data_IF_514329920928
#
_entry.id   IF_514329920928
#
_cell.length_a   1.000
_cell.length_b   1.000
_cell.length_c   1.000
_cell.angle_alpha   90.00
_cell.angle_beta   90.00
_cell.angle_gamma   90.00
#
_symmetry.space_group_name_H-M   'P 1'
#
loop_
_entity.id
_entity.type
_entity.pdbx_description
1 polymer ?
#
# COMPACT_ATOMS: atom_id res chain seq x y z
N UNK A 1 12.97 -15.42 7.56
CA UNK A 1 12.39 -15.10 8.36
C UNK A 1 10.67 -14.76 7.41
N UNK A 2 9.75 -15.31 8.71
CA UNK A 2 8.20 -16.08 8.25
C UNK A 2 7.98 -14.57 8.67
N UNK A 3 6.86 -13.85 7.95
CA UNK A 3 5.67 -12.90 8.44
C UNK A 3 4.49 -13.18 8.48
N UNK A 4 3.94 -12.84 9.91
CA UNK A 4 2.97 -13.43 10.54
C UNK A 4 1.65 -12.42 10.47
N UNK A 5 0.59 -12.64 10.18
CA UNK A 5 -0.62 -11.19 9.68
C UNK A 5 -0.78 -10.76 11.41
N UNK A 6 -0.98 -9.74 11.09
CA UNK A 6 -0.91 -8.72 12.36
C UNK A 6 -2.33 -8.03 11.81
N UNK A 7 -3.26 -7.30 13.38
CA UNK A 7 -3.89 -5.76 12.39
C UNK A 7 -3.74 -5.15 13.90
N UNK A 8 -3.46 -3.70 13.43
CA UNK A 8 -3.45 -2.98 14.29
C UNK A 8 -4.86 -1.42 14.01
N UNK A 9 -5.28 -0.81 15.39
CA UNK A 9 -6.30 0.16 15.13
C UNK A 9 -4.96 1.21 14.99
N UNK A 10 -5.66 2.11 14.05
CA UNK A 10 -4.72 3.33 13.86
C UNK A 10 -6.05 4.73 13.76
N UNK A 11 -5.99 5.33 14.74
CA UNK A 11 -6.61 6.52 14.00
C UNK A 11 -7.82 6.55 13.67
N UNK A 12 -9.01 5.86 14.32
CA UNK A 12 -10.26 5.03 13.41
C UNK A 12 -10.31 4.33 13.01
N UNK A 13 -9.30 3.78 12.22
CA UNK A 13 -9.50 2.98 11.18
C UNK A 13 -8.41 1.76 11.64
N UNK A 14 -8.41 0.54 10.97
CA UNK A 14 -7.62 -0.22 11.21
C UNK A 14 -6.37 -0.44 9.98
N UNK A 15 -5.70 -0.86 10.32
CA UNK A 15 -4.36 -1.37 9.65
C UNK A 15 -4.02 -2.49 9.64
N UNK A 16 -3.85 -3.53 8.50
CA UNK A 16 -3.30 -4.81 8.57
C UNK A 16 -1.83 -4.85 7.72
N UNK A 17 -1.98 -5.74 8.41
CA UNK A 17 0.19 -5.77 7.85
C UNK A 17 0.20 -7.56 7.88
N UNK A 18 1.35 -7.51 7.65
CA UNK A 18 2.98 -8.57 7.82
C UNK A 18 3.76 -7.80 8.30
N UNK A 19 4.13 -9.41 9.69
CA UNK A 19 5.09 -8.64 10.58
C UNK A 19 6.20 -9.98 10.74
N UNK A 20 7.16 -9.86 11.01
CA UNK A 20 8.44 -10.53 11.63
C UNK A 20 8.02 -10.96 13.38
N UNK A 21 8.24 -12.06 13.81
CA UNK A 21 8.74 -11.76 14.74
C UNK A 21 9.88 -10.83 15.46
N UNK A 22 8.83 -9.85 16.60
CA UNK A 22 9.85 -9.06 17.04
C UNK A 22 11.49 -9.50 17.70
N UNK A 23 12.13 -8.32 17.14
CA UNK A 23 13.65 -8.72 17.02
C UNK A 23 14.22 -7.19 18.02
N UNK A 24 14.91 -7.70 18.81
CA UNK A 24 16.28 -5.73 19.05
C UNK A 24 16.99 -5.52 17.61
N UNK A 25 16.61 -5.96 16.57
CA UNK A 25 17.21 -5.35 15.38
C UNK A 25 16.40 -4.04 14.66
N UNK A 26 17.04 -3.86 13.70
CA UNK A 26 16.51 -2.72 13.06
C UNK A 26 15.03 -2.67 12.53
N UNK A 27 14.64 -1.38 13.27
CA UNK A 27 13.26 -1.92 13.20
C UNK A 27 12.85 -0.84 11.89
N UNK A 28 12.36 -1.71 10.87
CA UNK A 28 11.46 -1.16 9.35
C UNK A 28 10.17 -1.71 9.12
N UNK A 29 9.71 -0.03 8.55
CA UNK A 29 8.40 -0.22 8.37
C UNK A 29 8.45 -0.03 6.86
N UNK A 30 7.56 -1.02 5.90
CA UNK A 30 7.47 -1.15 4.97
C UNK A 30 6.58 -0.91 4.34
N UNK A 31 6.42 0.13 3.00
CA UNK A 31 5.34 0.54 2.08
C UNK A 31 5.29 0.41 0.79
N UNK A 32 4.40 -0.38 0.26
CA UNK A 32 4.18 -1.31 -1.09
C UNK A 32 3.80 -0.20 -1.83
N UNK A 33 3.98 -0.76 -3.11
CA UNK A 33 3.46 0.12 -4.44
C UNK A 33 1.89 0.38 -4.97
N UNK A 34 1.46 0.72 -5.28
CA UNK A 34 0.20 1.17 -5.85
C UNK A 34 -0.67 -0.10 -6.48
N UNK A 35 -2.05 -0.21 -5.76
CA UNK A 35 -2.31 -1.86 -5.68
C UNK A 35 -1.46 -3.15 -5.59
N UNK A 36 -0.67 -2.99 -4.98
CA UNK A 36 -0.12 -4.18 -4.12
C UNK A 36 -0.59 -4.42 -2.47
N UNK A 37 0.06 -4.98 -2.16
CA UNK A 37 -0.09 -5.22 -0.53
C UNK A 37 1.30 -5.48 0.11
N UNK A 38 1.30 -5.89 1.63
CA UNK A 38 1.85 -6.17 2.07
C UNK A 38 2.49 -7.40 2.19
N UNK A 39 2.32 -7.99 0.91
CA UNK A 39 3.16 -9.37 0.68
C UNK A 39 4.13 -8.83 -0.44
N UNK A 40 4.13 -8.06 -0.73
CA UNK A 40 5.11 -7.44 -1.90
C UNK A 40 6.83 -7.88 -1.22
N UNK A 41 6.93 -8.04 0.31
CA UNK A 41 7.77 -7.94 0.94
C UNK A 41 8.38 -9.47 1.47
N UNK A 42 7.35 -10.33 1.25
CA UNK A 42 7.47 -11.46 2.04
C UNK A 42 8.95 -12.49 1.46
N UNK A 43 9.33 -12.01 0.30
CA UNK A 43 10.35 -12.76 -0.75
C UNK A 43 11.94 -11.94 0.38
N UNK A 44 11.38 -10.65 0.19
CA UNK A 44 12.49 -9.50 0.66
C UNK A 44 13.09 -10.49 2.29
N UNK A 45 12.04 -10.38 2.87
CA UNK A 45 12.19 -10.86 4.51
C UNK A 45 12.46 -12.01 4.84
N UNK A 46 12.32 -13.03 3.77
CA UNK A 46 12.90 -14.66 3.65
C UNK A 46 14.35 -14.03 3.86
N UNK A 47 14.73 -13.23 2.73
CA UNK A 47 16.32 -12.76 2.08
C UNK A 47 17.14 -12.20 3.51
N UNK A 48 16.23 -11.65 4.49
CA UNK A 48 16.92 -10.46 5.10
C UNK A 48 16.60 -10.68 6.73
N UNK A 49 16.93 -12.02 7.32
CA UNK A 49 16.71 -12.52 9.11
C UNK A 49 17.01 -11.52 9.83
N UNK A 50 16.66 -11.49 10.99
CA UNK A 50 17.45 -10.43 12.20
C UNK A 50 16.98 -8.97 12.23
N UNK A 51 15.63 -8.29 10.89
CA UNK A 51 14.76 -7.08 10.85
C UNK A 51 13.96 -7.17 11.96
N UNK A 52 13.53 -6.24 12.50
CA UNK A 52 11.73 -6.23 13.08
C UNK A 52 11.13 -5.44 12.05
N UNK A 53 10.52 -6.41 11.21
CA UNK A 53 9.73 -5.57 10.01
C UNK A 53 8.76 -5.85 10.10
N UNK A 54 7.55 -4.71 10.24
CA UNK A 54 6.66 -4.44 9.90
C UNK A 54 6.16 -3.79 8.12
N UNK A 55 5.30 -4.96 7.50
CA UNK A 55 4.77 -4.16 6.07
C UNK A 55 3.72 -4.04 6.66
N UNK A 56 3.15 -2.97 6.10
CA UNK A 56 1.62 -2.59 6.27
C UNK A 56 0.78 -2.49 4.99
N UNK A 57 -0.37 -3.13 4.97
CA UNK A 57 -1.32 -2.25 3.70
C UNK A 57 -1.78 -1.40 4.04
N UNK A 58 -1.22 -0.19 2.94
CA UNK A 58 -1.58 1.06 2.92
C UNK A 58 -3.55 1.14 2.79
N UNK A 59 -4.11 2.38 3.18
CA UNK A 59 -5.12 2.24 3.67
C UNK A 59 -5.99 2.07 1.84
N UNK A 60 -6.92 1.32 2.01
CA UNK A 60 -7.56 0.97 1.11
C UNK A 60 -7.20 0.01 -0.07
N UNK A 61 -6.02 -0.90 0.91
CA UNK A 61 -5.31 -1.88 -0.25
C UNK A 61 -5.35 -3.12 1.21
N UNK A 62 -5.24 -4.48 0.58
CA UNK A 62 -4.90 -5.42 0.87
C UNK A 62 -6.01 -5.76 1.84
N UNK A 63 -5.36 -6.19 3.36
CA UNK A 63 -6.84 -6.06 4.26
C UNK A 63 -6.79 -5.28 5.13
N UNK A 64 -6.33 -4.09 5.01
CA UNK A 64 -6.51 -2.72 5.86
C UNK A 64 -7.90 -2.11 5.09
N UNK A 65 -8.55 -1.48 6.59
CA UNK A 65 -9.50 -0.48 6.15
C UNK A 65 -9.69 0.47 5.12
N UNK A 66 -10.80 0.59 4.27
CA UNK A 66 -10.94 1.78 3.34
C UNK A 66 -11.61 3.50 4.21
N UNK A 67 -11.11 4.23 3.59
CA UNK A 67 -11.56 5.87 4.17
C UNK A 67 -12.75 6.23 3.90
N UNK A 68 -13.42 6.38 5.25
CA UNK A 68 -14.90 6.74 5.27
C UNK A 68 -15.45 7.31 3.52
N UNK A 69 -16.91 7.09 3.46
CA UNK A 69 -17.24 8.05 2.15
C UNK A 69 -17.04 9.07 2.36
N UNK A 70 -16.75 10.06 0.80
CA UNK A 70 -15.97 11.23 1.05
C UNK A 70 -14.71 11.50 1.16
N UNK A 71 -14.13 10.52 1.92
CA UNK A 71 -12.43 10.84 2.19
C UNK A 71 -11.50 10.30 1.15
N UNK A 72 -10.52 11.21 0.15
CA UNK A 72 -9.90 10.92 -1.23
C UNK A 72 -8.46 10.31 -0.15
N UNK A 73 -8.08 9.34 -0.80
CA UNK A 73 -6.82 8.97 -0.61
C UNK A 73 -6.01 9.93 -1.48
N UNK A 74 -4.58 10.68 -0.76
CA UNK A 74 -3.65 11.83 -0.72
C UNK A 74 -2.47 11.43 -0.61
N UNK A 75 -1.62 12.09 -0.87
CA UNK A 75 0.32 11.71 0.22
C UNK A 75 -0.21 12.48 1.42
N UNK A 76 -0.34 13.77 1.62
CA UNK A 76 -0.46 14.17 3.16
C UNK A 76 -1.02 13.49 3.87
N UNK A 77 -2.21 12.95 3.94
CA UNK A 77 -3.09 11.87 4.46
C UNK A 77 -2.17 10.19 4.97
N UNK A 78 -1.74 10.02 3.77
CA UNK A 78 -0.69 8.66 3.68
C UNK A 78 0.75 8.92 4.58
N UNK A 79 1.17 10.19 4.98
CA UNK A 79 1.94 10.33 5.41
C UNK A 79 2.06 10.53 7.01
N UNK A 80 0.75 10.90 7.17
CA UNK A 80 0.53 11.26 8.87
C UNK A 80 -0.03 9.57 9.05
N UNK A 81 -0.64 8.91 8.48
CA UNK A 81 -1.09 7.54 8.77
C UNK A 81 0.01 6.76 9.16
N UNK A 82 1.45 6.94 8.29
CA UNK A 82 2.80 6.00 8.67
C UNK A 82 3.18 6.49 10.14
N UNK A 83 3.03 8.04 10.56
CA UNK A 83 3.84 7.82 11.24
C UNK A 83 2.53 7.77 12.45
N UNK A 84 1.28 7.55 12.41
CA UNK A 84 0.21 6.82 13.11
C UNK A 84 0.56 5.41 13.41
N UNK A 85 1.09 5.29 12.44
CA UNK A 85 0.81 3.60 12.59
C UNK A 85 2.52 3.21 13.17
N UNK A 86 3.84 4.17 13.18
CA UNK A 86 4.59 4.01 13.88
C UNK A 86 4.48 4.16 15.30
N UNK A 87 3.76 4.94 16.07
CA UNK A 87 3.24 5.65 17.05
C UNK A 87 2.41 4.69 17.68
N UNK A 88 1.69 3.63 16.84
CA UNK A 88 0.29 2.60 17.70
C UNK A 88 1.53 1.36 17.84
N UNK A 89 2.88 1.30 16.88
CA UNK A 89 3.77 0.48 17.08
C UNK A 89 4.87 0.81 18.09
N UNK A 90 4.77 1.79 19.08
CA UNK A 90 5.56 2.62 19.99
C UNK A 90 7.03 2.97 19.44
N UNK A 91 6.83 3.23 18.35
CA UNK A 91 8.24 3.45 17.73
C UNK A 91 8.87 4.48 17.50
N UNK A 92 9.54 5.13 17.84
CA UNK A 92 9.72 6.83 18.29
C UNK A 92 10.60 7.18 17.36
N UNK A 93 11.79 5.99 16.53
CA UNK A 93 12.27 6.47 15.13
C UNK A 93 12.15 4.81 14.83
N UNK A 94 12.67 4.57 13.78
CA UNK A 94 12.42 3.71 12.82
C UNK A 94 13.10 3.58 11.16
N UNK A 95 13.58 2.81 10.36
CA UNK A 95 13.64 2.78 9.03
C UNK A 95 12.41 2.72 8.25
N UNK A 96 12.23 3.57 6.77
CA UNK A 96 11.14 3.77 6.26
C UNK A 96 11.77 2.94 4.88
N UNK A 97 11.25 1.85 4.44
CA UNK A 97 11.29 1.01 3.51
C UNK A 97 10.23 1.31 2.57
N UNK A 98 10.23 1.73 1.74
CA UNK A 98 9.40 1.97 0.32
C UNK A 98 9.63 1.86 -1.04
N UNK A 99 8.53 0.82 -1.58
CA UNK A 99 8.47 0.67 -3.46
C UNK A 99 7.51 1.65 -4.07
N UNK A 100 8.06 1.86 -5.19
CA UNK A 100 7.40 2.72 -5.81
C UNK A 100 6.18 3.66 -5.41
N UNK A 101 5.02 4.01 -5.69
CA UNK A 101 4.12 4.58 -4.54
C UNK A 101 4.90 4.47 -2.80
N UNK A 102 4.70 3.46 -2.63
CA UNK A 102 5.69 3.59 -1.11
C UNK A 102 6.60 4.00 -1.02
N UNK A 103 7.40 3.87 -1.71
CA UNK A 103 8.75 4.71 -2.17
C UNK A 103 8.63 6.34 -1.92
N UNK A 104 7.89 6.91 -2.87
CA UNK A 104 7.47 8.22 -2.66
C UNK A 104 6.70 8.89 -1.14
N UNK A 105 5.83 7.93 -0.56
CA UNK A 105 5.37 8.35 0.51
C UNK A 105 6.26 8.38 1.32
N UNK A 106 7.26 7.05 1.10
CA UNK A 106 8.41 6.84 2.18
C UNK A 106 9.05 8.67 2.15
N UNK A 107 9.71 8.87 1.39
CA UNK A 107 10.61 10.16 1.05
C UNK A 107 10.29 11.64 1.59
N UNK A 108 8.37 11.43 1.29
CA UNK A 108 8.11 12.67 1.95
C UNK A 108 7.86 12.25 3.06
N UNK A 109 7.56 11.34 3.61
CA UNK A 109 7.29 10.76 5.61
C UNK A 109 8.76 11.52 6.07
N UNK A 110 10.07 10.99 5.25
CA UNK A 110 11.41 11.42 5.90
C UNK A 110 11.64 12.86 6.06
N UNK A 111 11.01 13.68 5.06
CA UNK A 111 11.62 14.42 4.27
C UNK A 111 10.42 15.88 6.00
N UNK A 112 9.41 15.57 5.72
CA UNK A 112 8.32 16.23 6.90
C UNK A 112 8.60 15.59 8.34
N UNK A 113 8.79 14.60 8.71
CA UNK A 113 9.67 13.88 9.93
C UNK A 113 10.91 13.31 10.44
N UNK A 114 12.05 14.72 9.92
CA UNK A 114 13.34 13.58 9.70
C UNK A 114 13.81 13.05 11.26
N UNK A 115 13.31 13.28 12.45
CA UNK A 115 13.87 13.00 13.28
C UNK A 115 13.20 11.83 13.78
N UNK A 116 12.07 11.51 13.30
CA UNK A 116 11.09 10.03 13.44
C UNK A 116 12.34 8.88 12.26
N UNK A 117 12.57 8.88 11.36
CA UNK A 117 13.16 8.44 10.14
C UNK A 117 14.80 8.49 10.28
N UNK A 118 15.33 6.95 10.84
CA UNK A 118 16.34 7.07 10.94
C UNK A 118 17.21 6.82 9.30
N UNK A 119 16.79 5.68 8.87
CA UNK A 119 17.17 5.27 7.37
C UNK A 119 16.05 5.62 6.22
N UNK A 120 16.31 6.05 5.15
CA UNK A 120 15.45 5.73 3.80
C UNK A 120 15.71 4.43 2.89
N UNK A 121 15.01 3.89 2.59
CA UNK A 121 15.40 2.57 1.52
C UNK A 121 14.19 3.00 0.72
N UNK A 122 14.66 3.65 -0.48
CA UNK A 122 13.42 3.99 -1.49
C UNK A 122 14.12 2.91 -3.05
N UNK A 123 13.04 2.08 -3.43
CA UNK A 123 13.00 1.27 -4.34
C UNK A 123 11.88 1.67 -5.53
N UNK A 124 12.61 1.73 -7.03
CA UNK A 124 11.80 2.36 -8.33
C UNK A 124 11.88 3.77 -7.82
N UNK A 125 11.46 4.64 -6.95
CA UNK A 125 10.77 5.96 -6.90
C UNK A 125 11.63 6.52 -5.58
N UNK A 126 11.52 8.07 -6.16
CA UNK A 126 12.02 8.94 -4.87
C UNK A 126 11.06 10.40 -4.78
N UNK A 127 10.64 11.05 -3.63
CA UNK A 127 9.99 12.42 -3.84
C UNK A 127 8.17 11.84 -4.46
N UNK A 128 7.44 12.80 -4.62
CA UNK A 128 6.14 12.86 -5.38
C UNK A 128 6.21 12.54 -6.79
N UNK A 129 5.40 12.52 -7.31
CA UNK A 129 5.13 12.25 -8.36
C UNK A 129 4.70 14.15 -9.28
N UNK A 130 5.40 14.04 -9.93
CA UNK A 130 5.48 15.65 -10.61
C UNK A 130 4.48 15.35 -11.85
N UNK A 131 3.03 16.45 -12.12
CA UNK A 131 2.52 16.50 -13.23
C UNK A 131 3.06 17.75 -13.93
N UNK A 132 2.37 18.20 -15.12
CA UNK A 132 2.89 19.08 -15.63
C UNK A 132 1.68 20.19 -15.65
N UNK A 133 2.12 21.69 -15.41
CA UNK A 133 1.39 22.67 -14.44
C UNK A 133 -0.32 22.95 -15.85
N UNK A 134 0.35 23.29 -17.19
CA UNK A 134 -0.89 23.30 -18.08
C UNK A 134 -1.93 22.13 -18.17
N UNK A 135 -1.55 21.03 -17.63
CA UNK A 135 -2.79 19.74 -17.60
C UNK A 135 -3.43 20.18 -16.16
N UNK A 136 -3.19 20.70 -15.19
CA UNK A 136 -4.26 20.66 -14.22
C UNK A 136 -5.61 21.08 -14.61
N UNK A 137 -6.42 21.94 -15.75
CA UNK A 137 -7.45 22.10 -15.49
C UNK A 137 -8.33 20.64 -16.01
N UNK A 138 -7.00 20.32 -17.04
CA UNK A 138 -8.35 18.73 -17.29
C UNK A 138 -7.96 17.51 -16.48
N UNK A 139 -6.66 17.43 -15.54
CA UNK A 139 -6.98 16.49 -14.57
C UNK A 139 -8.23 16.83 -13.73
N UNK A 140 -8.23 17.84 -13.20
CA UNK A 140 -9.37 18.18 -12.13
C UNK A 140 -10.65 17.99 -13.08
N UNK A 141 -10.92 17.80 -14.05
CA UNK A 141 -12.62 17.58 -14.85
C UNK A 141 -11.94 16.28 -15.12
N UNK A 142 -11.30 15.49 -15.39
CA UNK A 142 -10.98 13.71 -15.30
C UNK A 142 -11.64 13.04 -14.08
N UNK A 143 -11.08 13.63 -12.78
CA UNK A 143 -11.05 12.93 -11.62
C UNK A 143 -12.42 13.48 -11.73
N UNK A 144 -13.01 14.57 -11.43
CA UNK A 144 -14.68 14.99 -11.30
C UNK A 144 -15.30 14.16 -12.17
N UNK A 145 -14.88 13.47 -13.19
CA UNK A 145 -16.02 13.08 -14.39
C UNK A 145 -15.74 11.54 -13.65
N UNK A 146 -14.58 11.17 -13.01
CA UNK A 146 -14.01 9.61 -12.25
C UNK A 146 -14.84 9.35 -11.31
N UNK A 147 -15.21 10.42 -10.38
CA UNK A 147 -15.49 10.31 -8.93
C UNK A 147 -17.08 9.91 -9.29
N UNK A 148 -17.68 10.81 -10.32
CA UNK A 148 -19.03 10.92 -10.67
C UNK A 148 -19.54 9.61 -11.64
N UNK A 149 -18.80 8.49 -11.62
CA UNK A 149 -19.19 7.05 -12.19
C UNK A 149 -18.62 6.41 -11.35
N UNK A 150 -18.17 6.59 -10.39
CA UNK A 150 -17.72 5.27 -9.12
C UNK A 150 -18.96 4.71 -8.88
N UNK A 151 -19.70 5.13 -8.58
CA UNK A 151 -21.13 4.46 -8.17
C UNK A 151 -21.48 3.35 -8.67
N UNK A 152 -21.56 3.75 -10.66
CA UNK A 152 -22.00 3.07 -11.36
C UNK A 152 -21.24 1.54 -11.72
N UNK A 153 -19.52 1.68 -11.35
CA UNK A 153 -18.72 0.68 -11.66
C UNK A 153 -19.04 -0.76 -10.64
N UNK A 154 -19.22 -1.81 -11.75
CA UNK A 154 -19.28 -3.17 -10.73
C UNK A 154 -17.65 -3.98 -10.56
N UNK A 155 -17.78 -4.02 -9.82
CA UNK A 155 -16.11 -4.73 -9.25
C UNK A 155 -16.41 -6.18 -10.55
N UNK A 156 -14.81 -6.79 -10.43
CA UNK A 156 -14.57 -8.09 -11.67
C UNK A 156 -14.66 -8.98 -10.45
N UNK A 157 -15.72 -9.84 -10.65
CA UNK A 157 -15.56 -11.28 -10.27
C UNK A 157 -15.05 -12.55 -10.75
N UNK A 158 -13.63 -13.18 -10.34
CA UNK A 158 -13.11 -13.79 -10.69
C UNK A 158 -13.71 -15.54 -10.57
N UNK A 159 -13.85 -16.32 -11.01
CA UNK A 159 -14.10 -17.97 -10.39
C UNK A 159 -13.17 -18.66 -9.88
N UNK A 160 -11.97 -18.12 -10.08
CA UNK A 160 -10.44 -18.80 -9.71
C UNK A 160 -9.55 -17.84 -9.57
N UNK A 161 -8.45 -18.14 -9.27
CA UNK A 161 -7.14 -17.09 -8.39
C UNK A 161 -6.88 -16.96 -9.82
N UNK A 162 -6.50 -17.74 -10.58
CA UNK A 162 -5.63 -18.25 -11.90
C UNK A 162 -5.60 -16.81 -12.99
N UNK A 163 -6.51 -16.37 -13.04
CA UNK A 163 -6.95 -15.20 -13.57
C UNK A 163 -6.13 -14.06 -13.46
N UNK A 164 -6.78 -13.50 -12.41
CA UNK A 164 -5.72 -12.33 -11.26
C UNK A 164 -4.03 -12.40 -11.46
N UNK A 165 -3.73 -14.42 -10.79
CA UNK A 165 -2.39 -14.19 -11.10
C UNK A 165 -1.71 -13.83 -12.51
N UNK A 166 -2.35 -14.58 -13.41
CA UNK A 166 -1.62 -14.36 -14.42
C UNK A 166 -1.59 -12.90 -14.95
N UNK A 167 -2.79 -12.05 -14.65
CA UNK A 167 -3.06 -10.88 -15.28
C UNK A 167 -1.83 -10.11 -14.02
N UNK A 168 -1.21 -10.65 -13.01
CA UNK A 168 0.12 -9.65 -12.33
C UNK A 168 1.14 -9.81 -12.81
N UNK A 169 1.41 -11.46 -13.59
CA UNK A 169 2.70 -12.00 -13.61
C UNK A 169 2.81 -10.79 -15.30
N UNK A 170 1.79 -10.41 -15.92
CA UNK A 170 1.76 -9.93 -17.01
C UNK A 170 2.26 -8.36 -16.80
N UNK A 171 1.35 -7.81 -15.62
CA UNK A 171 1.28 -6.58 -15.73
C UNK A 171 2.75 -5.90 -15.09
N UNK A 172 3.05 -7.09 -14.09
CA UNK A 172 4.15 -6.31 -13.51
C UNK A 172 5.76 -7.26 -13.43
N UNK A 173 5.59 -8.26 -14.46
CA UNK A 173 6.54 -9.30 -15.13
C UNK A 173 6.79 -10.04 -13.82
N UNK A 174 6.29 -10.21 -12.55
CA UNK A 174 6.57 -11.24 -11.91
C UNK A 174 6.41 -12.73 -11.97
N UNK A 175 7.40 -13.32 -11.16
CA UNK A 175 7.19 -14.74 -11.37
C UNK A 175 5.87 -15.08 -10.56
N UNK A 176 5.25 -16.49 -11.13
CA UNK A 176 4.27 -17.15 -10.52
C UNK A 176 3.68 -16.96 -8.72
N UNK A 177 5.10 -17.76 -8.39
CA UNK A 177 5.05 -17.40 -7.05
C UNK A 177 4.89 -15.96 -6.00
N UNK A 178 5.59 -15.03 -6.59
CA UNK A 178 5.55 -13.57 -6.52
C UNK A 178 4.10 -13.23 -6.34
N UNK A 179 3.48 -13.22 -7.87
CA UNK A 179 2.31 -12.91 -8.31
C UNK A 179 1.35 -13.15 -7.09
N UNK A 180 0.96 -14.94 -7.15
CA UNK A 180 0.38 -15.26 -6.47
C UNK A 180 0.14 -14.92 -4.87
N UNK A 181 1.28 -14.42 -4.34
CA UNK A 181 1.61 -14.01 -2.64
C UNK A 181 0.84 -12.52 -2.80
N UNK A 182 0.25 -11.99 -3.47
CA UNK A 182 0.14 -10.21 -3.69
C UNK A 182 -1.52 -10.56 -4.16
N UNK A 183 -1.75 -11.94 -5.36
CA UNK A 183 -3.20 -12.00 -5.24
C UNK A 183 -3.82 -12.55 -4.50
N UNK A 184 -3.48 -13.53 -3.52
CA UNK A 184 -4.13 -14.17 -2.08
C UNK A 184 -4.15 -13.38 -1.19
N UNK A 185 -3.37 -12.18 -1.30
CA UNK A 185 -3.53 -10.96 -0.06
C UNK A 185 -4.50 -10.28 -0.49
N UNK A 186 -5.20 -9.91 -1.99
CA UNK A 186 -5.56 -8.55 -2.72
C UNK A 186 -7.03 -9.15 -2.82
N UNK A 187 -7.29 -10.05 -3.02
CA UNK A 187 -8.72 -10.71 -3.04
C UNK A 187 -9.58 -11.00 -1.95
N UNK A 188 -10.53 -11.16 -2.16
CA UNK A 188 -12.11 -11.36 -0.81
C UNK A 188 -12.81 -12.26 -1.65
N UNK A 189 -13.16 -13.24 -1.10
CA UNK A 189 -14.75 -14.20 -1.90
C UNK A 189 -16.07 -13.49 -1.98
N UNK A 190 -16.41 -13.20 -2.55
CA UNK A 190 -17.99 -13.19 -3.28
C UNK A 190 -18.77 -14.07 -3.88
N UNK A 191 -19.75 -13.90 -3.59
CA UNK A 191 -20.90 -14.68 -4.75
C UNK A 191 -20.03 -14.93 -6.08
N UNK A 192 -20.02 -16.15 -6.41
CA UNK A 192 -19.56 -16.72 -7.90
C UNK A 192 -17.80 -15.95 -7.62
N UNK A 193 -17.15 -16.50 -6.60
CA UNK A 193 -15.46 -16.64 -6.87
C UNK A 193 -15.19 -15.55 -5.83
N UNK A 194 -14.14 -14.67 -6.67
CA UNK A 194 -13.00 -13.94 -5.72
C UNK A 194 -13.02 -12.12 -6.08
N UNK A 195 -13.15 -11.27 -6.00
CA UNK A 195 -13.15 -10.08 -6.15
C UNK A 195 -11.59 -9.07 -5.31
N UNK A 196 -10.97 -7.91 -6.42
CA UNK A 196 -10.18 -7.38 -5.61
C UNK A 196 -10.66 -6.64 -4.49
N UNK A 197 -10.27 -6.77 -2.84
CA UNK A 197 -10.05 -5.71 -2.15
C UNK A 197 -10.38 -4.44 -1.81
N UNK A 198 -9.21 -4.09 -3.01
CA UNK A 198 -8.70 -2.86 -3.19
C UNK A 198 -9.99 -1.83 -3.33
N UNK A 199 -9.91 -0.78 -2.44
CA UNK A 199 -10.85 0.49 -2.83
C UNK A 199 -10.74 0.76 -4.30
N UNK A 200 -12.05 1.08 -4.56
CA UNK A 200 -12.06 1.39 -6.36
C UNK A 200 -11.85 3.16 -6.42
N UNK A 201 -12.09 3.61 -5.35
CA UNK A 201 -11.06 5.24 -5.36
C UNK A 201 -9.98 5.43 -5.76
N UNK A 202 -9.13 4.22 -5.36
CA UNK A 202 -7.72 4.22 -5.33
C UNK A 202 -7.17 4.37 -7.02
N UNK A 203 -8.33 3.82 -7.86
CA UNK A 203 -8.13 4.06 -9.28
C UNK A 203 -8.31 5.60 -10.15
N UNK A 204 -8.96 6.42 -9.22
CA UNK A 204 -9.00 7.60 -9.43
C UNK A 204 -7.97 8.21 -9.98
N UNK A 205 -8.31 9.31 -11.16
CA UNK A 205 -7.13 9.59 -11.87
C UNK A 205 -6.08 10.87 -10.13
N UNK A 206 -4.94 11.28 -9.82
CA UNK A 206 -4.86 12.17 -9.68
C UNK A 206 -5.23 13.63 -9.69
N UNK A 207 -5.63 14.45 -9.10
CA UNK A 207 -5.95 15.56 -9.35
C UNK A 207 -5.07 16.72 -9.29
N UNK A 208 -4.26 16.30 -8.32
CA UNK A 208 -2.63 17.28 -8.54
C UNK A 208 -1.00 16.18 -8.04
#
# INVERSE_FOLDING_TARGET
MTLEPFVLPVAGTTVAGLRSTPTAGTRVLALHGWLDNAASFVPLAMALPGLDLVAIDLPGHGHSSHMPPGTQYNTPGAICHVLEVADALGWERFTLLGHSMGAGIASLTAAAAPERVERLIAIEALGGLRGAEDETAQRLREHVRAVRALPSKKLRVFSDLAAPVRARMMANQLSEPCARLLVERGVMPVEGGYSWCSDQRLMLPTAM
#
